data_IF_838372214771
#
_entry.id   IF_838372214771
#
_cell.length_a   1.000
_cell.length_b   1.000
_cell.length_c   1.000
_cell.angle_alpha   90.00
_cell.angle_beta   90.00
_cell.angle_gamma   90.00
#
_symmetry.space_group_name_H-M   'P 1'
#
loop_
_entity.id
_entity.type
_entity.pdbx_description
1 polymer ?
#
# COMPACT_ATOMS: atom_id res chain seq x y z
N UNK A 1 -23.78 6.53 -23.59
CA UNK A 1 -22.21 6.82 -23.22
C UNK A 1 -22.73 7.88 -22.16
N UNK A 2 -23.81 8.97 -21.85
CA UNK A 2 -23.74 9.47 -20.34
C UNK A 2 -24.01 8.65 -19.08
N UNK A 3 -24.37 7.33 -18.93
CA UNK A 3 -24.78 6.36 -18.25
C UNK A 3 -23.44 5.70 -18.12
N UNK A 4 -22.98 5.14 -19.10
CA UNK A 4 -21.30 4.91 -18.68
C UNK A 4 -20.42 5.77 -17.80
N UNK A 5 -20.29 6.98 -18.32
CA UNK A 5 -19.93 8.12 -17.80
C UNK A 5 -19.89 8.25 -15.87
N UNK A 6 -21.39 8.28 -15.86
CA UNK A 6 -21.70 8.53 -14.41
C UNK A 6 -21.58 7.47 -13.65
N UNK A 7 -21.85 6.08 -14.26
CA UNK A 7 -21.34 4.90 -13.27
C UNK A 7 -19.66 4.50 -13.13
N UNK A 8 -19.01 5.34 -13.76
CA UNK A 8 -17.58 5.82 -13.73
C UNK A 8 -17.32 6.65 -13.04
N UNK A 9 -17.94 7.78 -12.32
CA UNK A 9 -18.10 9.04 -11.41
C UNK A 9 -18.21 8.12 -9.88
N UNK A 10 -19.18 7.62 -10.42
CA UNK A 10 -19.80 6.79 -9.19
C UNK A 10 -18.54 5.60 -8.34
N UNK A 11 -18.26 5.08 -8.98
CA UNK A 11 -16.94 4.27 -9.02
C UNK A 11 -15.86 4.89 -8.45
N UNK A 12 -15.38 6.24 -8.89
CA UNK A 12 -14.59 6.80 -8.55
C UNK A 12 -14.77 7.10 -7.04
N UNK A 13 -16.08 7.64 -7.02
CA UNK A 13 -15.97 8.02 -5.29
C UNK A 13 -16.26 6.94 -4.21
N UNK A 14 -16.57 6.20 -4.59
CA UNK A 14 -16.32 4.31 -3.81
C UNK A 14 -14.92 4.57 -3.47
N UNK A 15 -14.60 4.35 -5.03
CA UNK A 15 -12.40 4.28 -4.80
C UNK A 15 -11.60 4.91 -3.53
N UNK A 16 -12.64 6.27 -3.46
CA UNK A 16 -11.94 7.15 -2.60
C UNK A 16 -12.55 6.86 -1.30
N UNK A 17 -13.59 6.95 -0.86
CA UNK A 17 -14.23 6.15 -0.03
C UNK A 17 -13.30 4.82 0.81
N UNK A 18 -13.15 4.13 -0.29
CA UNK A 18 -12.29 3.10 0.40
C UNK A 18 -10.97 3.57 1.05
N UNK A 19 -10.14 4.34 -0.19
CA UNK A 19 -8.96 4.44 -0.01
C UNK A 19 -8.92 5.47 1.41
N UNK A 20 -10.15 6.22 1.90
CA UNK A 20 -10.14 6.86 2.97
C UNK A 20 -10.22 6.17 4.29
N UNK A 21 -11.48 5.12 4.45
CA UNK A 21 -11.51 4.23 5.32
C UNK A 21 -10.17 3.24 6.09
N UNK A 22 -9.25 2.89 4.56
CA UNK A 22 -8.02 2.41 4.86
C UNK A 22 -7.29 3.12 6.18
N UNK A 23 -7.37 4.33 5.11
CA UNK A 23 -6.33 5.47 6.28
C UNK A 23 -7.23 5.53 7.33
N UNK A 24 -8.22 5.56 8.06
CA UNK A 24 -8.86 5.53 8.94
C UNK A 24 -8.98 4.50 9.92
N UNK A 25 -8.96 3.18 9.27
CA UNK A 25 -9.04 1.95 10.35
C UNK A 25 -8.15 1.22 10.34
N UNK A 26 -7.09 1.32 9.56
CA UNK A 26 -5.68 0.54 9.57
C UNK A 26 -4.63 0.87 10.11
N UNK A 27 -3.88 0.78 11.14
CA UNK A 27 -3.04 1.62 12.04
C UNK A 27 -1.34 1.03 10.88
N UNK A 28 -1.65 0.16 10.13
CA UNK A 28 -0.75 -0.21 9.25
C UNK A 28 -0.62 0.54 8.12
N UNK A 29 -1.32 0.87 7.50
CA UNK A 29 -1.46 1.82 6.30
C UNK A 29 -1.37 3.05 6.62
N UNK A 30 -1.69 3.50 7.94
CA UNK A 30 -1.39 5.23 8.38
C UNK A 30 0.31 4.98 9.15
N UNK A 31 0.31 3.81 9.09
CA UNK A 31 1.86 3.38 9.49
C UNK A 31 2.99 3.99 8.42
N UNK A 32 3.00 3.14 7.29
CA UNK A 32 3.15 3.20 6.05
C UNK A 32 2.96 4.68 5.05
N UNK A 33 1.28 5.31 5.25
CA UNK A 33 1.57 6.89 4.52
C UNK A 33 2.41 7.61 5.35
N UNK A 34 2.63 7.43 6.81
CA UNK A 34 3.82 8.62 7.40
C UNK A 34 5.07 8.33 6.65
N UNK A 35 5.44 6.92 6.77
CA UNK A 35 6.48 6.63 6.14
C UNK A 35 6.63 7.46 4.48
N UNK A 36 6.02 7.24 3.72
CA UNK A 36 5.84 7.78 2.37
C UNK A 36 5.85 9.03 2.84
N UNK A 37 5.22 9.80 3.64
CA UNK A 37 5.34 11.29 3.84
C UNK A 37 6.90 11.54 4.42
N UNK A 38 7.34 10.82 5.07
CA UNK A 38 9.12 11.00 5.34
C UNK A 38 9.90 10.99 4.21
N UNK A 39 9.61 10.10 3.51
CA UNK A 39 10.14 9.54 1.84
C UNK A 39 9.73 10.82 1.21
N UNK A 40 8.80 11.43 0.92
CA UNK A 40 8.46 12.65 -0.11
C UNK A 40 9.06 13.85 0.42
N UNK A 41 8.85 13.81 1.48
CA UNK A 41 9.91 15.34 2.43
C UNK A 41 12.19 15.11 2.02
N UNK A 42 12.66 13.59 2.41
CA UNK A 42 13.68 13.46 2.03
C UNK A 42 13.90 13.31 0.50
N UNK A 43 12.84 13.26 -0.17
CA UNK A 43 13.24 13.11 -1.82
C UNK A 43 13.29 14.71 -2.23
N UNK A 44 12.58 15.82 -1.57
CA UNK A 44 13.02 16.70 -2.13
C UNK A 44 13.92 17.46 -1.13
N UNK A 45 14.52 17.26 0.20
CA UNK A 45 15.95 17.78 0.53
C UNK A 45 17.10 17.15 -0.30
N UNK A 46 16.74 16.08 -0.21
CA UNK A 46 18.07 15.12 -1.25
C UNK A 46 18.12 15.57 -2.60
N UNK A 47 17.13 16.30 -3.20
CA UNK A 47 16.78 16.76 -4.57
C UNK A 47 17.12 15.33 -5.38
N UNK A 48 16.57 14.29 -5.38
CA UNK A 48 16.45 13.16 -6.26
C UNK A 48 15.95 13.14 -7.56
N UNK A 49 16.57 12.38 -8.23
CA UNK A 49 16.38 12.30 -10.10
C UNK A 49 14.67 11.93 -9.77
N UNK A 50 14.39 12.79 -11.33
CA UNK A 50 12.69 11.94 -11.94
C UNK A 50 12.88 10.85 -11.99
N UNK A 51 13.71 10.05 -12.25
CA UNK A 51 13.61 8.71 -12.20
C UNK A 51 13.65 7.86 -11.09
N UNK A 52 14.28 8.72 -9.90
CA UNK A 52 14.45 7.84 -8.79
C UNK A 52 12.79 8.16 -7.91
N UNK A 53 11.75 9.97 -8.64
CA UNK A 53 10.96 10.21 -8.02
C UNK A 53 9.96 8.45 -8.48
N UNK A 54 9.95 8.65 -9.99
CA UNK A 54 9.09 7.83 -10.29
C UNK A 54 9.05 6.19 -9.36
N UNK A 55 10.55 5.56 -9.66
CA UNK A 55 10.76 4.72 -8.57
C UNK A 55 10.30 4.69 -6.98
N UNK A 56 10.32 5.65 -6.66
CA UNK A 56 9.92 5.94 -5.10
C UNK A 56 8.20 6.17 -4.96
N UNK A 57 7.52 6.71 -6.05
CA UNK A 57 6.31 6.61 -5.87
C UNK A 57 5.77 5.42 -6.03
N UNK A 58 5.78 5.13 -7.13
CA UNK A 58 5.63 3.18 -7.98
C UNK A 58 5.66 2.57 -6.51
N UNK A 59 7.06 2.42 -5.69
CA UNK A 59 7.74 1.92 -4.65
C UNK A 59 5.96 1.78 -3.26
N UNK A 60 5.70 3.25 -3.07
CA UNK A 60 4.74 3.73 -2.22
C UNK A 60 3.88 3.35 -2.44
N UNK A 61 2.78 3.23 -3.73
CA UNK A 61 1.68 2.88 -4.21
C UNK A 61 1.63 1.52 -4.42
N UNK A 62 2.68 0.85 -4.36
CA UNK A 62 2.16 -0.72 -4.55
C UNK A 62 2.68 -1.34 -3.58
N UNK A 63 3.31 -0.77 -2.14
CA UNK A 63 3.16 -1.08 -0.84
C UNK A 63 2.00 -0.93 -0.38
N UNK A 64 1.75 -0.03 -0.45
CA UNK A 64 0.79 0.67 0.14
C UNK A 64 -1.29 -0.44 -0.79
N UNK A 65 -0.70 -0.24 -1.72
CA UNK A 65 -1.88 -0.98 -2.39
C UNK A 65 -2.37 -2.83 -2.04
N UNK A 66 -0.88 -2.85 -1.80
CA UNK A 66 -0.89 -4.75 -1.86
C UNK A 66 -1.28 -4.69 0.19
N UNK A 67 -0.99 -4.07 0.86
CA UNK A 67 -1.51 -4.12 2.37
C UNK A 67 -2.88 -3.99 2.26
N UNK A 68 -3.40 -3.08 1.60
CA UNK A 68 -5.17 -2.64 1.62
C UNK A 68 -5.42 -4.08 0.98
N UNK A 69 -4.85 -4.69 0.28
CA UNK A 69 -5.49 -6.02 -0.25
C UNK A 69 -5.64 -6.78 0.42
N UNK A 70 -4.55 -6.94 1.40
CA UNK A 70 -3.76 -8.15 2.73
C UNK A 70 -5.36 -7.93 3.85
N UNK A 71 -5.46 -6.64 3.80
CA UNK A 71 -6.66 -5.79 4.43
C UNK A 71 -7.99 -6.77 4.54
N UNK A 72 -8.46 -6.64 3.04
CA UNK A 72 -9.56 -6.76 2.67
C UNK A 72 -9.63 -8.48 2.82
N UNK A 73 -8.35 -9.54 2.53
CA UNK A 73 -8.40 -10.69 2.39
C UNK A 73 -8.78 -11.27 3.74
N UNK A 74 -8.10 -10.32 5.07
CA UNK A 74 -8.15 -10.66 6.75
C UNK A 74 -9.79 -10.62 6.60
N UNK A 75 -10.53 -9.39 6.21
CA UNK A 75 -11.99 -9.54 6.67
C UNK A 75 -12.63 -10.18 6.19
N UNK A 76 -12.51 -10.28 4.61
CA UNK A 76 -13.40 -12.17 4.18
C UNK A 76 -12.97 -12.85 4.52
N UNK A 77 -11.75 -13.32 4.85
CA UNK A 77 -11.85 -14.74 6.26
C UNK A 77 -12.40 -14.28 7.30
N UNK A 78 -12.39 -13.60 7.87
CA UNK A 78 -12.78 -13.20 8.92
C UNK A 78 -14.54 -13.53 9.07
N UNK A 79 -14.93 -12.84 8.36
CA UNK A 79 -16.15 -13.15 8.06
C UNK A 79 -17.02 -14.26 7.57
N UNK A 80 -15.75 -15.27 6.94
CA UNK A 80 -16.57 -16.15 6.17
C UNK A 80 -16.16 -17.67 7.55
N UNK A 81 -14.92 -17.36 8.05
CA UNK A 81 -14.52 -18.24 9.17
C UNK A 81 -13.83 -17.26 10.19
N UNK A 82 -15.21 -16.93 11.48
CA UNK A 82 -14.37 -16.05 12.37
C UNK A 82 -13.31 -17.27 13.45
N UNK A 83 -13.47 -18.04 13.41
CA UNK A 83 -12.62 -18.83 14.24
C UNK A 83 -11.60 -19.60 13.35
N UNK A 84 -10.13 -19.67 14.66
CA UNK A 84 -9.26 -20.29 14.02
C UNK A 84 -9.20 -21.55 13.35
N UNK A 85 -8.77 -21.75 11.84
CA UNK A 85 -8.84 -22.61 11.35
C UNK A 85 -7.73 -22.98 10.28
N UNK A 86 -6.95 -23.85 10.53
CA UNK A 86 -5.22 -24.49 9.65
C UNK A 86 -5.22 -23.70 7.94
N UNK A 87 -6.23 -23.97 6.98
CA UNK A 87 -7.17 -23.71 5.67
C UNK A 87 -6.95 -21.51 5.49
N UNK A 88 -8.00 -21.15 6.86
CA UNK A 88 -7.52 -19.45 6.59
C UNK A 88 -6.45 -19.33 7.49
N UNK A 89 -5.70 -19.30 8.40
CA UNK A 89 -4.37 -19.26 8.69
C UNK A 89 -3.44 -19.17 7.35
N UNK A 90 -3.94 -20.27 6.86
CA UNK A 90 -2.92 -20.70 5.51
C UNK A 90 -2.53 -19.33 4.61
N UNK A 91 -4.01 -19.01 3.90
CA UNK A 91 -4.99 -17.41 3.13
C UNK A 91 -4.57 -16.33 3.89
N UNK A 92 -4.54 -16.46 5.09
CA UNK A 92 -3.92 -14.65 5.74
C UNK A 92 -1.94 -15.10 5.82
N UNK A 93 -1.84 -16.50 5.95
CA UNK A 93 -0.48 -16.12 6.06
C UNK A 93 0.62 -15.73 4.30
N UNK A 94 -0.50 -16.24 3.42
CA UNK A 94 -0.10 -16.06 1.77
C UNK A 94 -0.14 -14.66 1.92
N UNK A 95 -1.16 -14.24 2.02
CA UNK A 95 -1.71 -12.74 2.01
C UNK A 95 -0.80 -11.87 2.33
N UNK A 96 -0.35 -12.15 3.70
CA UNK A 96 0.63 -11.13 4.46
C UNK A 96 2.22 -11.30 3.95
N UNK A 97 2.57 -12.49 3.60
CA UNK A 97 3.56 -12.76 2.94
C UNK A 97 4.06 -12.01 1.52
N UNK A 98 2.65 -11.52 1.12
CA UNK A 98 2.72 -11.02 -0.31
C UNK A 98 3.31 -8.93 -0.24
N UNK A 99 2.45 -8.76 1.32
CA UNK A 99 3.19 -7.41 1.72
C UNK A 99 4.50 -7.34 2.22
N UNK A 100 5.25 -8.49 2.87
CA UNK A 100 6.48 -9.13 2.95
C UNK A 100 7.24 -9.03 1.73
N UNK A 101 6.90 -9.59 0.75
CA UNK A 101 7.98 -9.30 -0.43
C UNK A 101 7.90 -7.93 -1.34
N UNK A 102 6.86 -7.34 -0.87
CA UNK A 102 6.75 -5.84 -1.31
C UNK A 102 7.58 -4.68 -0.22
N UNK A 103 7.62 -4.66 0.77
CA UNK A 103 8.45 -4.58 1.82
C UNK A 103 9.78 -4.62 1.49
N UNK A 104 9.96 -6.08 1.35
CA UNK A 104 11.79 -6.35 1.06
C UNK A 104 11.91 -5.32 -0.16
N UNK A 105 11.32 -5.35 -0.80
CA UNK A 105 11.61 -4.78 -2.43
C UNK A 105 11.89 -2.96 -2.05
N UNK A 106 10.97 -2.22 -1.16
CA UNK A 106 10.67 -1.23 -0.65
C UNK A 106 12.00 -0.91 -0.06
N UNK A 107 12.30 -1.68 0.82
CA UNK A 107 13.78 -1.32 1.74
C UNK A 107 14.45 -1.26 0.79
N UNK A 108 15.02 -1.97 -0.13
CA UNK A 108 15.92 -2.64 -0.93
C UNK A 108 16.27 -1.09 -2.03
N UNK A 109 14.98 -0.31 -2.77
CA UNK A 109 14.93 0.29 -3.08
C UNK A 109 14.97 1.97 -2.53
N UNK A 110 14.67 2.03 -1.80
CA UNK A 110 15.00 2.87 -0.48
C UNK A 110 16.35 3.06 -0.17
N UNK A 111 17.06 1.92 0.12
CA UNK A 111 18.34 1.94 0.26
C UNK A 111 19.37 2.41 -0.60
N UNK A 112 19.12 1.98 -2.41
CA UNK A 112 19.92 2.57 -3.50
C UNK A 112 19.57 3.80 -3.84
N UNK A 113 18.45 4.45 -3.26
CA UNK A 113 17.82 5.95 -3.80
C UNK A 113 19.28 6.52 -2.90
N UNK A 114 18.59 6.53 -1.18
CA UNK A 114 18.99 7.38 -0.20
C UNK A 114 20.32 6.74 0.43
N UNK A 115 21.09 5.71 0.44
CA UNK A 115 22.66 5.68 1.00
C UNK A 115 23.97 6.27 0.31
N UNK A 116 23.78 6.37 -0.94
CA UNK A 116 24.78 6.92 -2.07
C UNK A 116 24.37 8.38 -1.31
N UNK A 117 23.72 9.17 -1.16
CA UNK A 117 23.09 10.58 -0.87
C UNK A 117 23.34 10.75 0.37
N UNK A 118 23.64 10.02 1.29
CA UNK A 118 23.82 10.28 2.98
C UNK A 118 24.80 9.87 3.43
N UNK A 119 25.83 8.96 2.70
CA UNK A 119 27.18 8.74 2.99
C UNK A 119 27.95 8.89 1.38
#
# INVERSE_FOLDING_TARGET
MINFIKNRLHSIRYAWKGAYLLLKTEATILTQASIALIATIAGFYYQISPTEWILQILTIALIMSIEGLNTAVEKIADFIHPEHHYKIGFIKDIAAGAVWISAIAAIIIGAIIYIPKIF
#
